data_IF_944364993077
#
_entry.id   IF_944364993077
#
_cell.length_a   1.000
_cell.length_b   1.000
_cell.length_c   1.000
_cell.angle_alpha   90.00
_cell.angle_beta   90.00
_cell.angle_gamma   90.00
#
_symmetry.space_group_name_H-M   'P 1'
#
loop_
_entity.id
_entity.type
_entity.pdbx_description
1 polymer ?
#
# COMPACT_ATOMS: atom_id res chain seq x y z
N UNK A 1 -21.56 -25.01 2.69
CA UNK A 1 -21.55 -23.03 2.63
C UNK A 1 -20.42 -22.97 4.25
N UNK A 2 -19.59 -22.62 4.03
CA UNK A 2 -18.83 -22.44 5.29
C UNK A 2 -18.81 -21.17 6.64
N UNK A 3 -18.91 -20.96 7.48
CA UNK A 3 -19.02 -19.71 7.98
C UNK A 3 -18.50 -18.50 7.34
N UNK A 4 -16.68 -18.94 7.12
CA UNK A 4 -15.88 -18.17 6.26
C UNK A 4 -16.41 -17.24 4.93
N UNK A 5 -17.07 -18.51 3.91
CA UNK A 5 -17.65 -18.15 2.82
C UNK A 5 -18.38 -16.87 2.72
N UNK A 6 -20.07 -17.42 3.91
CA UNK A 6 -20.74 -16.46 4.22
C UNK A 6 -20.26 -15.10 4.35
N UNK A 7 -19.54 -14.76 5.27
CA UNK A 7 -18.67 -13.67 5.97
C UNK A 7 -18.04 -13.34 4.91
N UNK A 8 -17.48 -13.85 3.30
CA UNK A 8 -16.57 -13.58 2.59
C UNK A 8 -17.40 -12.70 1.50
N UNK A 9 -18.66 -14.15 1.64
CA UNK A 9 -19.70 -13.17 -0.12
C UNK A 9 -20.47 -12.36 0.38
N UNK A 10 -21.16 -12.06 1.32
CA UNK A 10 -21.72 -10.83 2.24
C UNK A 10 -20.84 -9.48 2.15
N UNK A 11 -19.39 -9.72 2.25
CA UNK A 11 -18.82 -8.49 2.45
C UNK A 11 -18.22 -8.01 0.79
N UNK A 12 -18.63 -9.20 -0.32
CA UNK A 12 -18.64 -8.69 -1.77
C UNK A 12 -17.06 -9.48 -1.98
N UNK A 13 -16.28 -10.26 -1.59
CA UNK A 13 -14.91 -10.41 -1.80
C UNK A 13 -13.80 -9.44 -1.41
N UNK A 14 -14.24 -8.29 -1.13
CA UNK A 14 -13.54 -7.37 -0.17
C UNK A 14 -12.63 -7.67 1.31
N UNK A 15 -13.03 -8.73 2.19
CA UNK A 15 -12.62 -9.12 3.54
C UNK A 15 -11.48 -10.16 3.01
N UNK A 16 -10.46 -9.52 3.54
CA UNK A 16 -9.31 -10.71 3.37
C UNK A 16 -9.02 -11.50 4.94
N UNK A 17 -8.04 -12.54 5.61
CA UNK A 17 -7.57 -13.27 6.33
C UNK A 17 -8.22 -12.71 7.68
N UNK A 18 -7.53 -10.94 7.52
CA UNK A 18 -7.87 -10.30 8.61
C UNK A 18 -8.98 -9.86 9.07
N UNK A 19 -9.90 -9.47 7.93
CA UNK A 19 -10.99 -8.93 8.30
C UNK A 19 -12.03 -10.01 8.47
N UNK A 20 -12.01 -11.47 7.90
CA UNK A 20 -12.59 -12.21 8.64
C UNK A 20 -12.49 -13.05 9.63
N UNK A 21 -11.08 -13.02 10.15
CA UNK A 21 -10.57 -13.36 11.23
C UNK A 21 -11.56 -12.37 12.09
N UNK A 22 -11.62 -10.82 12.43
CA UNK A 22 -12.02 -10.13 13.43
C UNK A 22 -13.34 -10.13 12.90
N UNK A 23 -14.25 -10.29 12.09
CA UNK A 23 -15.71 -10.67 11.86
C UNK A 23 -16.03 -11.86 12.78
N UNK A 24 -15.41 -13.20 12.78
CA UNK A 24 -15.81 -14.26 13.48
C UNK A 24 -15.37 -13.95 14.91
N UNK A 25 -14.20 -13.27 15.46
CA UNK A 25 -14.31 -12.61 16.90
C UNK A 25 -15.14 -12.12 17.48
N UNK A 26 -15.89 -10.80 16.43
CA UNK A 26 -17.01 -9.94 17.00
C UNK A 26 -17.97 -11.33 16.90
N UNK A 27 -18.05 -11.93 16.13
CA UNK A 27 -19.19 -12.88 16.50
C UNK A 27 -19.62 -13.96 17.71
N UNK A 28 -18.23 -14.17 18.62
CA UNK A 28 -18.06 -15.04 19.64
C UNK A 28 -16.64 -16.08 19.51
N UNK A 29 -16.56 -16.45 18.06
CA UNK A 29 -15.80 -17.22 17.71
C UNK A 29 -13.93 -17.12 18.08
N UNK A 30 -13.34 -18.11 19.02
CA UNK A 30 -12.10 -18.20 19.08
C UNK A 30 -11.62 -19.26 17.99
N UNK A 31 -11.09 -18.35 17.36
CA UNK A 31 -10.26 -18.96 16.31
C UNK A 31 -8.67 -18.56 16.12
N UNK A 32 -7.49 -18.71 15.50
CA UNK A 32 -6.11 -17.89 15.21
C UNK A 32 -6.74 -17.72 13.62
N UNK A 33 -5.86 -16.54 13.52
CA UNK A 33 -5.68 -16.51 12.33
C UNK A 33 -5.16 -17.29 11.10
N UNK A 34 -4.10 -17.83 11.36
CA UNK A 34 -3.05 -18.34 11.16
C UNK A 34 -4.48 -20.01 10.53
N UNK A 35 -5.24 -20.03 11.21
CA UNK A 35 -6.56 -21.65 11.19
C UNK A 35 -7.38 -20.49 9.81
N UNK A 36 -7.90 -19.83 9.64
CA UNK A 36 -8.66 -19.11 8.37
C UNK A 36 -7.84 -19.05 7.72
N UNK A 37 -6.21 -18.50 7.59
CA UNK A 37 -5.53 -18.14 6.57
C UNK A 37 -5.79 -19.44 5.83
N UNK A 38 -5.32 -21.02 6.46
CA UNK A 38 -5.22 -22.80 5.48
C UNK A 38 -6.44 -22.56 5.14
N UNK A 39 -7.80 -22.00 5.73
CA UNK A 39 -9.13 -22.92 5.23
C UNK A 39 -9.22 -21.37 4.22
N UNK A 40 -8.89 -20.37 4.29
CA UNK A 40 -9.30 -18.96 3.04
C UNK A 40 -8.53 -20.20 1.49
N UNK A 41 -7.25 -20.14 2.03
CA UNK A 41 -6.44 -20.83 1.02
C UNK A 41 -7.07 -21.97 0.17
N UNK A 42 -7.30 -22.88 1.10
CA UNK A 42 -7.74 -24.02 0.85
C UNK A 42 -9.22 -23.98 -0.09
N UNK A 43 -9.90 -22.73 0.34
CA UNK A 43 -11.35 -22.52 -0.48
C UNK A 43 -11.04 -21.35 -1.68
N UNK A 44 -9.48 -21.20 -1.87
CA UNK A 44 -9.57 -20.37 -2.60
C UNK A 44 -10.24 -18.85 -2.63
N UNK A 45 -10.26 -18.67 -1.64
CA UNK A 45 -10.98 -17.41 -0.92
C UNK A 45 -9.61 -15.73 -0.68
N UNK A 46 -9.43 -15.26 -1.84
CA UNK A 46 -8.54 -14.02 -2.27
C UNK A 46 -9.31 -12.55 -2.18
N UNK A 47 -9.49 -11.87 -1.19
CA UNK A 47 -9.74 -10.59 -0.71
C UNK A 47 -9.00 -9.82 -2.26
N UNK A 48 -10.04 -9.00 -3.05
CA UNK A 48 -10.01 -7.80 -4.26
C UNK A 48 -8.78 -6.92 -3.45
N UNK A 49 -7.65 -7.13 -3.92
CA UNK A 49 -6.68 -5.68 -3.75
C UNK A 49 -7.49 -4.68 -4.65
N UNK A 50 -7.13 -3.35 -3.56
CA UNK A 50 -7.68 -2.09 -4.37
C UNK A 50 -6.95 -1.67 -5.74
N UNK A 51 -7.48 -1.25 -6.47
CA UNK A 51 -6.34 -0.54 -7.18
C UNK A 51 -5.52 0.56 -7.28
N UNK A 52 -4.41 0.14 -7.41
CA UNK A 52 -3.11 1.28 -6.51
C UNK A 52 -3.75 2.53 -7.68
N UNK A 53 -3.73 3.72 -6.65
CA UNK A 53 -4.09 4.94 -7.30
C UNK A 53 -3.21 4.94 -8.37
N UNK A 54 -2.93 5.51 -9.54
CA UNK A 54 -1.76 6.17 -10.23
C UNK A 54 -1.73 7.43 -9.98
N UNK A 55 -0.69 7.88 -8.98
CA UNK A 55 0.30 9.08 -9.03
C UNK A 55 0.76 9.00 -10.24
N UNK A 56 0.57 9.94 -11.19
CA UNK A 56 1.18 11.10 -12.33
C UNK A 56 1.30 12.47 -11.77
N UNK A 57 1.74 13.18 -11.40
CA UNK A 57 2.19 14.64 -10.98
C UNK A 57 1.83 15.12 -12.57
N UNK A 58 0.70 15.77 -12.32
CA UNK A 58 0.13 16.40 -13.50
C UNK A 58 -0.17 17.88 -12.87
N UNK A 59 0.97 18.28 -12.91
CA UNK A 59 0.83 19.75 -12.24
C UNK A 59 2.54 20.65 -13.45
N UNK A 60 2.05 21.97 -13.13
CA UNK A 60 3.13 22.48 -13.53
C UNK A 60 4.18 22.70 -12.71
N UNK A 61 5.25 22.33 -12.45
CA UNK A 61 6.07 22.44 -10.73
C UNK A 61 6.40 23.60 -11.09
N UNK A 62 5.74 24.37 -10.11
CA UNK A 62 6.08 26.14 -9.61
C UNK A 62 7.58 26.06 -9.53
N UNK A 63 8.22 27.11 -10.47
CA UNK A 63 9.52 27.47 -10.74
C UNK A 63 10.17 26.18 -10.81
N UNK A 64 10.54 25.74 -11.78
CA UNK A 64 11.78 25.18 -12.00
C UNK A 64 12.72 26.24 -11.66
N UNK A 65 13.71 25.86 -10.19
CA UNK A 65 15.28 26.33 -9.97
C UNK A 65 15.80 26.33 -11.03
N UNK A 66 16.28 27.67 -11.54
CA UNK A 66 17.68 27.40 -13.09
C UNK A 66 18.56 26.91 -12.44
N UNK A 67 19.13 25.77 -12.92
CA UNK A 67 20.33 24.57 -12.67
C UNK A 67 21.32 25.26 -13.15
N UNK A 68 21.80 26.21 -11.93
CA UNK A 68 23.09 27.28 -11.34
C UNK A 68 23.71 26.70 -11.51
N UNK A 69 24.47 25.03 -10.88
CA UNK A 69 25.65 24.41 -11.11
C UNK A 69 25.71 24.27 -13.07
N UNK A 70 25.11 24.05 -13.56
CA UNK A 70 25.14 23.33 -15.16
C UNK A 70 26.52 22.30 -15.31
N UNK A 71 26.80 21.39 -14.49
CA UNK A 71 27.86 20.76 -13.85
C UNK A 71 28.97 21.06 -14.27
N UNK A 72 29.36 22.58 -13.64
CA UNK A 72 30.47 23.02 -13.03
C UNK A 72 30.41 22.64 -11.71
N UNK A 73 31.71 21.64 -11.15
CA UNK A 73 31.78 21.28 -10.24
C UNK A 73 33.44 21.93 -9.66
N UNK A 74 33.76 23.03 -10.16
CA UNK A 74 34.92 23.50 -10.22
C UNK A 74 34.81 24.54 -8.92
N UNK A 75 35.66 24.47 -7.88
CA UNK A 75 35.59 24.95 -6.51
C UNK A 75 36.78 25.73 -6.14
N UNK A 76 36.84 26.89 -5.51
CA UNK A 76 38.31 27.46 -5.23
C UNK A 76 38.19 27.08 -3.55
N UNK A 77 37.53 27.06 -2.70
CA UNK A 77 37.08 27.36 -0.90
C UNK A 77 35.91 26.06 -0.85
N UNK A 78 36.08 25.46 0.03
CA UNK A 78 35.22 24.74 0.76
C UNK A 78 33.33 25.31 0.75
N UNK A 79 32.59 24.91 1.06
CA UNK A 79 30.75 25.35 1.04
C UNK A 79 30.61 26.33 -0.16
N UNK A 80 31.10 26.22 -1.37
CA UNK A 80 31.01 27.22 -2.18
C UNK A 80 29.67 26.89 -2.88
N UNK A 81 29.19 25.74 -3.44
CA UNK A 81 27.88 25.26 -4.12
C UNK A 81 27.49 23.68 -3.02
N UNK A 82 26.47 23.75 -2.83
CA UNK A 82 25.54 23.45 -1.93
C UNK A 82 23.92 22.76 -2.94
N UNK A 83 24.28 21.53 -3.13
CA UNK A 83 23.22 21.04 -3.94
C UNK A 83 22.18 19.64 -2.91
N UNK A 84 20.92 20.29 -2.61
CA UNK A 84 20.15 19.63 -2.52
C UNK A 84 19.19 18.79 -3.15
N UNK A 85 19.47 18.20 -3.50
CA UNK A 85 18.75 16.67 -4.04
C UNK A 85 17.00 17.06 -4.29
N UNK A 86 16.23 18.01 -5.54
CA UNK A 86 14.78 18.54 -5.50
C UNK A 86 13.92 17.59 -5.75
N UNK A 87 12.95 16.77 -5.15
CA UNK A 87 12.28 16.02 -5.72
C UNK A 87 10.74 16.43 -7.19
#
# INVERSE_FOLDING_TARGET
MTKIQKIFDYNKGRYGVRRVHKELVNRGYIVNHKRIQRLMHAMELFSKRPKEKYHFYKGEVRKIADNIINRDFHITAPLQKWKTDVL
#
